data_IF_130707608617
#
_entry.id   IF_130707608617
#
_cell.length_a   1.000
_cell.length_b   1.000
_cell.length_c   1.000
_cell.angle_alpha   90.00
_cell.angle_beta   90.00
_cell.angle_gamma   90.00
#
_symmetry.space_group_name_H-M   'P 1'
#
loop_
_entity.id
_entity.type
_entity.pdbx_description
1 polymer ?
#
# COMPACT_ATOMS: atom_id res chain seq x y z
N UNK A 1 -61.01 3.49 63.91
CA UNK A 1 -60.81 4.94 63.90
C UNK A 1 -60.78 5.73 62.97
N UNK A 2 -61.85 6.19 62.79
CA UNK A 2 -62.44 7.75 62.96
C UNK A 2 -61.58 8.57 62.32
N UNK A 3 -62.00 9.60 61.55
CA UNK A 3 -62.84 10.30 61.05
C UNK A 3 -61.93 11.01 59.99
N UNK A 4 -62.86 11.50 58.71
CA UNK A 4 -63.48 12.45 57.82
C UNK A 4 -63.34 13.19 56.68
N UNK A 5 -64.19 13.26 56.32
CA UNK A 5 -63.97 14.25 54.80
C UNK A 5 -63.95 15.52 55.10
N UNK A 6 -64.63 16.08 54.02
CA UNK A 6 -64.42 16.69 52.20
C UNK A 6 -63.57 18.08 51.98
N UNK A 7 -63.73 18.94 51.08
CA UNK A 7 -63.29 20.11 50.06
C UNK A 7 -63.01 21.11 50.30
N UNK A 8 -62.30 21.52 49.70
CA UNK A 8 -62.88 22.15 47.99
C UNK A 8 -61.84 23.40 47.76
N UNK A 9 -62.28 23.77 46.27
CA UNK A 9 -61.99 25.39 45.67
C UNK A 9 -60.98 25.52 44.89
N UNK A 10 -60.95 25.73 43.48
CA UNK A 10 -60.25 26.65 42.95
C UNK A 10 -59.33 28.03 43.10
N UNK A 11 -58.73 28.04 42.22
CA UNK A 11 -58.79 29.60 41.35
C UNK A 11 -57.68 29.74 40.56
N UNK A 12 -58.34 30.53 39.51
CA UNK A 12 -57.38 30.67 38.52
C UNK A 12 -56.11 32.00 38.09
N UNK A 13 -55.33 32.20 37.30
CA UNK A 13 -53.82 32.72 38.03
C UNK A 13 -53.79 34.23 37.21
N UNK A 14 -52.70 34.57 37.14
CA UNK A 14 -52.53 35.83 36.69
C UNK A 14 -51.39 37.18 37.42
N UNK A 15 -50.49 37.77 36.99
CA UNK A 15 -50.29 38.42 36.10
C UNK A 15 -48.72 38.42 35.76
N UNK A 16 -48.51 38.95 34.65
CA UNK A 16 -46.96 39.74 34.09
C UNK A 16 -46.63 40.81 34.48
N UNK A 17 -45.44 41.36 34.50
CA UNK A 17 -45.13 43.00 34.08
C UNK A 17 -43.23 42.93 34.22
N UNK A 18 -42.98 43.15 32.68
CA UNK A 18 -43.03 44.56 32.02
C UNK A 18 -41.58 45.34 32.98
N UNK A 19 -40.56 45.83 32.46
CA UNK A 19 -40.04 47.13 32.22
C UNK A 19 -38.65 47.24 32.09
N UNK A 20 -38.36 47.45 30.78
CA UNK A 20 -37.26 48.59 30.82
C UNK A 20 -35.52 48.17 30.74
N UNK A 21 -35.40 48.12 29.16
CA UNK A 21 -33.82 48.97 28.43
C UNK A 21 -33.54 50.17 28.81
N UNK A 22 -32.36 50.58 28.58
CA UNK A 22 -31.80 50.51 27.29
C UNK A 22 -29.84 50.94 27.57
N UNK A 23 -29.42 50.75 26.67
CA UNK A 23 -27.78 51.42 25.37
C UNK A 23 -26.85 50.48 26.53
N UNK A 24 -26.09 50.36 25.21
CA UNK A 24 -25.03 50.74 24.22
C UNK A 24 -24.69 49.90 23.15
N UNK A 25 -24.28 50.79 22.20
CA UNK A 25 -23.72 50.74 20.94
C UNK A 25 -23.06 50.03 20.16
N UNK A 26 -23.61 50.03 19.22
CA UNK A 26 -22.93 49.53 17.70
C UNK A 26 -21.87 50.23 17.24
N UNK A 27 -20.57 49.91 16.67
CA UNK A 27 -19.87 50.16 16.25
C UNK A 27 -19.31 49.68 15.32
N UNK A 28 -18.93 49.58 14.55
CA UNK A 28 -18.61 49.33 13.07
C UNK A 28 -16.93 49.34 12.65
N UNK A 29 -16.12 47.63 12.78
CA UNK A 29 -15.13 48.11 11.98
C UNK A 29 -14.90 47.78 10.71
N UNK A 30 -15.04 49.12 9.82
CA UNK A 30 -14.72 48.86 8.42
C UNK A 30 -13.09 49.31 7.73
N UNK A 31 -12.63 49.03 6.68
CA UNK A 31 -11.77 47.87 6.00
C UNK A 31 -10.86 49.20 6.08
N UNK A 32 -9.37 48.54 6.10
CA UNK A 32 -8.10 49.10 5.61
C UNK A 32 -6.95 47.92 5.80
N UNK A 33 -5.90 47.75 4.87
CA UNK A 33 -6.07 48.25 3.66
C UNK A 33 -5.28 47.09 2.65
N UNK A 34 -5.14 46.95 1.51
CA UNK A 34 -4.46 45.49 0.95
C UNK A 34 -3.03 46.34 0.80
N UNK A 35 -1.74 45.65 0.88
CA UNK A 35 -0.98 45.80 -0.36
C UNK A 35 -0.81 45.03 -1.39
N UNK A 36 -0.84 45.79 -2.47
CA UNK A 36 -0.78 44.87 -3.98
C UNK A 36 0.67 44.20 -4.36
N UNK A 37 0.57 43.18 -5.04
CA UNK A 37 1.24 41.90 -5.24
C UNK A 37 2.63 42.27 -5.69
N UNK A 38 3.60 41.54 -5.36
CA UNK A 38 5.08 41.84 -5.39
C UNK A 38 5.18 40.60 -6.98
N UNK A 39 5.34 41.42 -8.07
CA UNK A 39 5.79 41.01 -8.99
C UNK A 39 6.79 40.00 -9.02
N UNK A 40 7.04 39.26 -9.07
CA UNK A 40 8.41 37.99 -8.96
C UNK A 40 8.43 38.36 -10.41
N UNK A 41 9.87 38.97 -10.66
CA UNK A 41 10.13 38.99 -12.44
C UNK A 41 10.47 37.49 -12.65
N UNK A 42 10.29 37.56 -14.24
CA UNK A 42 10.75 36.20 -14.68
C UNK A 42 11.91 36.36 -14.75
N UNK A 43 12.80 35.91 -14.07
CA UNK A 43 14.39 35.97 -14.35
C UNK A 43 14.39 34.36 -15.16
N UNK A 44 15.14 34.77 -16.90
CA UNK A 44 15.55 34.01 -17.58
C UNK A 44 16.35 32.95 -17.06
N UNK A 45 16.45 31.91 -16.70
CA UNK A 45 17.17 30.92 -17.22
C UNK A 45 18.19 30.86 -18.08
N UNK A 46 19.38 31.37 -18.38
CA UNK A 46 20.21 31.12 -19.06
C UNK A 46 20.40 29.38 -19.96
N UNK A 47 19.72 29.56 -21.26
CA UNK A 47 20.44 27.91 -21.76
C UNK A 47 21.57 27.87 -21.77
N UNK A 48 22.18 26.49 -20.19
CA UNK A 48 23.56 26.26 -21.03
C UNK A 48 24.17 25.37 -21.89
N UNK A 49 23.85 26.40 -23.18
CA UNK A 49 25.02 25.45 -24.21
C UNK A 49 26.60 24.95 -23.86
N UNK A 50 26.61 23.74 -23.97
CA UNK A 50 27.39 22.86 -23.30
C UNK A 50 28.46 23.62 -24.81
N UNK A 51 29.26 24.44 -24.94
CA UNK A 51 30.20 24.91 -25.65
C UNK A 51 31.33 23.77 -25.72
N UNK A 52 31.48 22.64 -26.63
CA UNK A 52 32.90 22.26 -26.93
C UNK A 52 33.87 22.95 -27.43
N UNK A 53 34.75 23.12 -26.20
CA UNK A 53 36.27 23.61 -26.73
C UNK A 53 37.22 21.93 -27.29
N UNK A 54 37.49 22.70 -28.22
CA UNK A 54 38.53 22.19 -29.20
C UNK A 54 39.67 22.40 -28.40
N UNK A 55 40.24 20.93 -27.96
CA UNK A 55 41.56 20.15 -28.01
C UNK A 55 41.77 19.32 -29.02
N UNK A 56 42.95 19.46 -29.63
CA UNK A 56 43.67 18.81 -31.02
C UNK A 56 43.64 17.58 -30.35
N UNK A 57 43.54 16.56 -31.40
CA UNK A 57 44.08 14.87 -30.80
C UNK A 57 43.29 13.71 -30.93
N UNK A 58 42.35 13.47 -31.79
CA UNK A 58 41.55 12.33 -31.82
C UNK A 58 41.16 11.98 -33.35
N UNK A 59 41.67 11.10 -34.24
CA UNK A 59 40.69 11.58 -35.66
C UNK A 59 39.37 10.36 -35.39
N UNK A 60 38.83 10.69 -36.22
CA UNK A 60 37.07 9.66 -36.31
C UNK A 60 36.79 8.83 -37.06
N UNK A 61 36.82 7.35 -36.26
CA UNK A 61 36.23 6.58 -36.80
C UNK A 61 34.75 6.48 -37.60
N UNK A 62 34.28 6.51 -38.39
CA UNK A 62 33.17 6.39 -39.01
C UNK A 62 31.76 6.20 -38.70
N UNK A 63 30.95 7.28 -38.57
CA UNK A 63 29.50 7.48 -37.84
C UNK A 63 28.60 6.54 -38.91
N UNK A 64 27.81 5.64 -38.33
CA UNK A 64 27.34 4.85 -38.64
C UNK A 64 25.32 5.23 -38.20
N UNK A 65 24.63 6.03 -39.43
CA UNK A 65 23.21 6.37 -39.63
C UNK A 65 22.50 4.99 -38.45
N UNK A 66 21.54 5.94 -37.54
CA UNK A 66 20.66 4.97 -36.89
C UNK A 66 19.58 3.93 -38.27
N UNK A 67 19.76 3.19 -38.15
CA UNK A 67 18.86 1.99 -38.93
C UNK A 67 17.76 1.96 -38.05
N UNK A 68 16.64 1.79 -38.41
CA UNK A 68 15.78 1.09 -38.27
C UNK A 68 15.52 -0.08 -37.50
N UNK A 69 15.03 -0.71 -36.69
CA UNK A 69 14.62 -2.05 -35.67
C UNK A 69 14.46 -3.04 -36.86
N UNK A 70 15.03 -4.36 -36.56
CA UNK A 70 14.70 -5.28 -37.64
C UNK A 70 12.93 -5.80 -37.19
N UNK A 71 12.11 -6.25 -38.56
CA UNK A 71 11.73 -6.86 -38.22
C UNK A 71 11.93 -8.22 -37.18
N UNK A 72 11.12 -8.58 -36.35
CA UNK A 72 11.30 -10.02 -35.69
C UNK A 72 10.05 -10.91 -36.64
N UNK A 73 11.34 -11.80 -37.03
CA UNK A 73 10.91 -13.19 -37.85
C UNK A 73 10.17 -14.08 -36.63
N UNK A 74 9.33 -15.29 -37.02
CA UNK A 74 9.19 -16.17 -35.96
C UNK A 74 10.15 -17.06 -36.50
N UNK A 75 10.63 -17.04 -34.53
CA UNK A 75 11.54 -18.51 -34.47
C UNK A 75 10.79 -19.72 -33.84
N UNK A 76 11.34 -21.00 -34.71
CA UNK A 76 10.87 -22.23 -34.00
C UNK A 76 11.28 -22.81 -32.97
N UNK A 77 9.80 -23.58 -32.68
CA UNK A 77 9.88 -23.91 -31.19
C UNK A 77 10.31 -25.06 -30.44
N UNK A 78 12.01 -25.09 -31.02
CA UNK A 78 12.77 -26.36 -30.30
C UNK A 78 13.85 -25.34 -29.43
N UNK A 79 14.40 -24.44 -29.17
CA UNK A 79 15.12 -23.73 -27.98
C UNK A 79 14.12 -23.69 -26.62
N UNK A 80 13.27 -24.78 -25.98
CA UNK A 80 13.01 -24.85 -24.86
C UNK A 80 13.97 -24.87 -23.73
N UNK A 81 14.91 -24.42 -22.83
CA UNK A 81 15.66 -25.62 -22.13
C UNK A 81 15.03 -25.95 -20.55
N UNK A 82 13.45 -25.88 -20.60
CA UNK A 82 12.73 -26.96 -19.77
C UNK A 82 12.88 -28.24 -19.94
N UNK A 83 13.53 -29.08 -20.31
CA UNK A 83 13.25 -30.52 -20.24
C UNK A 83 14.54 -31.45 -19.75
N UNK A 84 13.83 -32.27 -18.97
CA UNK A 84 15.11 -33.48 -17.88
C UNK A 84 16.15 -32.77 -17.38
N UNK A 85 15.89 -33.08 -15.88
CA UNK A 85 17.26 -33.45 -15.23
C UNK A 85 16.25 -34.77 -14.43
N UNK A 86 16.89 -35.83 -14.08
CA UNK A 86 16.65 -36.55 -12.83
C UNK A 86 16.43 -36.32 -11.37
N UNK A 87 15.36 -36.83 -11.12
CA UNK A 87 15.57 -36.79 -9.37
C UNK A 87 16.05 -38.28 -8.99
N UNK A 88 17.31 -38.05 -8.17
CA UNK A 88 18.32 -38.88 -7.42
C UNK A 88 17.87 -38.34 -5.76
N UNK A 89 17.30 -39.29 -5.10
CA UNK A 89 17.13 -39.04 -3.89
C UNK A 89 17.93 -38.94 -2.75
N UNK A 90 18.75 -37.97 -1.88
CA UNK A 90 19.92 -38.52 -1.40
C UNK A 90 18.86 -38.40 -0.13
N UNK A 91 18.63 -39.55 0.70
CA UNK A 91 18.22 -40.03 1.77
C UNK A 91 19.28 -39.52 2.94
N UNK A 92 18.98 -38.16 3.85
CA UNK A 92 19.84 -38.64 4.70
C UNK A 92 19.07 -38.85 6.21
N UNK A 93 19.60 -39.98 7.43
CA UNK A 93 18.93 -40.00 8.20
C UNK A 93 18.22 -38.84 9.32
N UNK A 94 17.12 -38.94 9.62
CA UNK A 94 16.82 -38.27 10.49
C UNK A 94 17.32 -38.11 12.26
N UNK A 95 18.04 -36.88 12.26
CA UNK A 95 18.97 -36.17 13.69
C UNK A 95 17.86 -36.46 14.64
N UNK A 96 17.94 -36.74 15.83
CA UNK A 96 16.91 -37.44 16.97
C UNK A 96 16.66 -35.62 17.50
N UNK A 97 15.32 -35.31 17.64
CA UNK A 97 14.80 -34.14 18.10
C UNK A 97 14.87 -34.25 19.70
N UNK A 98 15.96 -33.24 20.10
CA UNK A 98 15.42 -32.58 21.41
C UNK A 98 14.24 -32.72 22.39
N UNK A 99 14.35 -33.14 23.30
CA UNK A 99 12.89 -33.31 24.06
C UNK A 99 12.23 -31.74 24.54
N UNK A 100 11.16 -32.15 24.94
CA UNK A 100 10.13 -31.28 25.69
C UNK A 100 10.52 -30.40 26.30
N UNK A 101 11.69 -28.90 26.18
CA UNK A 101 12.15 -28.32 26.92
C UNK A 101 10.11 -27.09 26.40
N UNK A 102 10.39 -26.57 27.65
CA UNK A 102 8.73 -25.73 27.59
C UNK A 102 9.35 -24.97 26.84
N UNK A 103 8.03 -24.49 26.08
CA UNK A 103 8.34 -23.26 25.17
C UNK A 103 9.32 -21.80 25.84
N UNK A 104 9.96 -21.13 25.88
CA UNK A 104 9.98 -19.97 26.54
C UNK A 104 8.71 -18.86 25.82
N UNK A 105 8.51 -18.10 26.42
CA UNK A 105 7.50 -17.42 26.33
C UNK A 105 8.35 -15.94 25.38
N UNK A 106 8.12 -16.17 23.88
CA UNK A 106 8.81 -15.82 23.07
C UNK A 106 8.02 -14.34 22.97
N UNK A 107 9.04 -13.08 23.10
CA UNK A 107 8.93 -12.10 23.38
C UNK A 107 9.09 -11.06 21.89
N UNK A 108 7.68 -10.82 21.43
CA UNK A 108 7.60 -9.90 20.31
C UNK A 108 9.51 -9.81 19.92
N UNK A 109 9.73 -9.08 18.51
CA UNK A 109 10.30 -8.82 18.15
C UNK A 109 10.38 -7.20 18.51
N UNK A 110 11.34 -6.42 18.87
CA UNK A 110 10.76 -4.97 19.15
C UNK A 110 10.52 -3.68 18.04
N UNK A 111 11.04 -4.39 16.95
CA UNK A 111 10.38 -3.73 15.35
C UNK A 111 9.16 -4.59 14.99
N UNK A 112 8.57 -5.81 15.60
CA UNK A 112 7.13 -6.24 15.54
C UNK A 112 6.41 -5.46 16.85
N UNK A 113 6.97 -4.66 17.97
CA UNK A 113 6.11 -4.49 18.53
C UNK A 113 5.66 -2.85 18.16
N UNK A 114 7.02 -1.82 16.96
CA UNK A 114 6.31 -1.23 16.42
C UNK A 114 5.62 -1.03 15.41
N UNK A 115 5.68 -1.73 14.85
CA UNK A 115 4.87 -1.52 13.53
C UNK A 115 3.63 -2.27 14.04
N UNK A 116 3.28 -3.21 14.82
CA UNK A 116 2.16 -4.60 14.75
C UNK A 116 1.13 -3.45 16.18
N UNK A 117 0.01 -3.27 15.84
CA UNK A 117 -1.10 -2.59 17.17
C UNK A 117 -1.32 -3.63 18.21
N UNK A 118 -1.58 -3.37 19.05
CA UNK A 118 -1.58 -4.43 20.18
C UNK A 118 -3.27 -4.96 19.81
N UNK A 119 -4.21 -4.55 19.02
CA UNK A 119 -5.25 -5.95 18.43
C UNK A 119 -5.48 -5.59 16.79
N UNK A 120 -6.07 -6.41 16.28
CA UNK A 120 -6.53 -6.39 15.33
C UNK A 120 -7.53 -6.24 14.59
N UNK A 121 -7.95 -5.78 13.30
CA UNK A 121 -8.90 -4.71 12.51
C UNK A 121 -9.41 -5.96 11.64
N UNK A 122 -10.80 -6.27 11.02
CA UNK A 122 -11.10 -6.62 9.53
C UNK A 122 -11.52 -5.64 8.73
N UNK A 123 -11.25 -5.28 7.93
CA UNK A 123 -11.58 -4.50 6.70
C UNK A 123 -12.08 -5.58 5.52
N UNK A 124 -13.09 -5.49 5.58
CA UNK A 124 -13.54 -6.71 4.16
C UNK A 124 -13.21 -7.77 4.57
N UNK A 125 -12.45 -8.62 3.62
CA UNK A 125 -11.45 -10.00 3.84
C UNK A 125 -10.19 -9.66 4.39
N UNK A 126 -9.70 -8.18 4.82
CA UNK A 126 -8.26 -8.40 4.66
C UNK A 126 -8.03 -7.97 6.73
N UNK A 127 -7.44 -8.71 7.41
CA UNK A 127 -7.22 -8.54 8.26
C UNK A 127 -5.79 -7.83 8.52
N UNK A 128 -6.09 -6.91 9.49
CA UNK A 128 -4.89 -5.90 9.85
C UNK A 128 -4.38 -5.56 11.32
N UNK A 129 -2.73 -6.66 11.12
CA UNK A 129 -2.38 -6.04 12.74
C UNK A 129 -1.67 -5.13 12.76
N UNK A 130 -0.84 -4.23 12.08
CA UNK A 130 -0.24 -3.71 11.48
C UNK A 130 -1.12 -1.91 12.16
N UNK A 131 -0.17 -0.92 12.47
CA UNK A 131 -0.71 0.22 12.76
C UNK A 131 -1.08 1.37 11.74
N UNK A 132 -0.75 0.75 10.52
CA UNK A 132 -1.02 1.99 9.12
C UNK A 132 -1.46 0.83 8.12
N UNK A 133 -2.58 0.79 7.21
CA UNK A 133 -2.87 0.52 6.44
C UNK A 133 -3.48 1.33 4.94
N UNK A 134 -3.00 1.11 3.79
CA UNK A 134 -4.19 1.90 2.77
C UNK A 134 -4.58 0.95 2.21
N UNK A 135 -6.28 1.34 1.94
CA UNK A 135 -7.30 0.45 1.89
C UNK A 135 -8.07 1.07 0.79
N UNK A 136 -8.31 0.33 -0.52
CA UNK A 136 -9.06 1.03 -1.22
C UNK A 136 -10.25 0.66 -1.24
N UNK A 137 -11.09 1.36 -1.62
CA UNK A 137 -12.75 1.63 -1.94
C UNK A 137 -13.27 2.63 -2.99
N UNK A 138 -14.35 2.45 -3.33
CA UNK A 138 -14.72 3.23 -4.79
C UNK A 138 -15.66 4.17 -4.06
N UNK A 139 -16.63 5.10 -5.06
CA UNK A 139 -16.79 6.59 -4.28
C UNK A 139 -18.30 5.98 -3.97
N UNK A 140 -18.51 6.42 -2.60
CA UNK A 140 -19.76 5.82 -2.34
C UNK A 140 -19.90 4.47 -1.82
N UNK A 141 -18.78 3.65 -1.69
CA UNK A 141 -18.81 2.53 -1.11
C UNK A 141 -18.87 2.72 0.71
N UNK A 142 -19.83 2.19 0.99
CA UNK A 142 -19.90 1.61 2.59
C UNK A 142 -18.90 0.05 2.83
N UNK A 143 -18.22 0.60 3.80
CA UNK A 143 -17.07 -0.34 4.21
C UNK A 143 -17.81 -1.10 5.57
N UNK A 144 -17.67 -2.01 5.99
CA UNK A 144 -17.77 -2.71 7.05
C UNK A 144 -15.89 -2.68 7.81
N UNK A 145 -15.75 -1.91 8.83
CA UNK A 145 -14.54 -1.92 9.96
C UNK A 145 -15.04 -2.74 11.30
N UNK A 146 -14.66 -4.24 11.49
CA UNK A 146 -14.41 -4.77 12.55
C UNK A 146 -13.19 -5.38 13.76
N UNK A 147 -13.36 -5.19 14.68
CA UNK A 147 -12.43 -5.59 15.81
C UNK A 147 -12.41 -7.21 15.44
N UNK A 148 -10.83 -7.91 15.01
CA UNK A 148 -10.54 -9.24 14.73
C UNK A 148 -10.23 -9.65 15.90
N UNK A 149 -9.11 -9.59 16.80
CA UNK A 149 -8.48 -9.84 17.97
C UNK A 149 -8.02 -8.85 18.86
N UNK A 150 -8.37 -8.99 19.69
CA UNK A 150 -7.60 -8.20 21.23
C UNK A 150 -6.47 -8.94 21.78
N UNK A 151 -5.17 -8.49 21.99
CA UNK A 151 -4.11 -8.93 22.70
C UNK A 151 -3.71 -8.15 23.37
N UNK A 152 -4.18 -8.48 25.13
CA UNK A 152 -3.80 -7.29 25.71
C UNK A 152 -5.07 -7.40 26.72
N UNK A 153 -5.13 -6.49 27.69
CA UNK A 153 -6.25 -5.89 28.28
C UNK A 153 -6.92 -5.35 27.72
N UNK A 154 -8.53 -5.68 27.21
CA UNK A 154 -9.41 -4.67 27.03
C UNK A 154 -10.74 -5.89 26.70
N UNK A 155 -11.88 -4.88 25.89
CA UNK A 155 -12.72 -5.65 25.48
C UNK A 155 -13.44 -4.65 24.39
N UNK A 156 -14.21 -5.40 23.45
CA UNK A 156 -14.53 -4.21 22.18
C UNK A 156 -15.32 -3.46 22.21
N UNK A 157 -16.06 -2.99 24.24
CA UNK A 157 -16.22 -1.84 24.71
C UNK A 157 -15.43 -0.75 24.44
N UNK A 158 -15.97 -0.03 24.12
CA UNK A 158 -14.57 1.52 23.80
C UNK A 158 -13.76 1.60 23.37
N UNK A 159 -13.85 0.85 22.31
CA UNK A 159 -13.40 1.32 20.95
C UNK A 159 -13.81 2.58 20.28
N UNK A 160 -13.25 2.91 19.98
CA UNK A 160 -13.99 4.00 18.81
C UNK A 160 -12.72 4.15 17.49
N UNK A 161 -13.99 4.54 16.42
CA UNK A 161 -13.58 4.54 15.26
C UNK A 161 -13.33 6.20 14.95
N UNK A 162 -12.31 6.92 14.63
CA UNK A 162 -12.08 8.68 14.56
C UNK A 162 -12.21 8.54 13.01
N UNK A 163 -13.05 9.81 12.41
CA UNK A 163 -13.08 10.09 10.64
C UNK A 163 -12.54 11.53 11.32
N UNK A 164 -12.57 12.25 9.83
CA UNK A 164 -11.96 13.84 9.58
C UNK A 164 -12.98 14.20 10.49
N UNK A 165 -14.53 13.79 10.09
CA UNK A 165 -15.59 14.37 10.40
C UNK A 165 -15.96 14.56 11.28
N UNK A 166 -15.64 13.69 12.45
CA UNK A 166 -15.68 13.22 14.22
C UNK A 166 -15.44 12.24 14.35
N UNK A 167 -16.24 11.56 15.35
CA UNK A 167 -16.10 9.77 15.55
C UNK A 167 -17.90 8.97 15.19
N UNK A 168 -17.39 8.36 14.52
CA UNK A 168 -18.53 7.26 14.45
C UNK A 168 -18.71 6.72 15.63
N UNK A 169 -20.30 6.46 15.81
CA UNK A 169 -20.56 5.43 17.12
C UNK A 169 -20.84 4.25 16.37
N UNK A 170 -20.21 2.92 16.97
CA UNK A 170 -20.37 1.65 16.42
C UNK A 170 -22.02 0.65 16.87
N UNK A 171 -22.00 0.59 15.71
CA UNK A 171 -23.82 -0.22 15.69
C UNK A 171 -23.27 -1.46 16.10
N UNK A 172 -22.21 -2.08 16.94
CA UNK A 172 -22.28 -3.32 17.81
C UNK A 172 -21.01 -3.02 18.57
N UNK A 173 -20.44 -3.57 19.33
CA UNK A 173 -19.36 -3.61 20.30
C UNK A 173 -18.19 -4.08 19.13
N UNK A 174 -17.12 -2.69 18.80
CA UNK A 174 -16.32 -3.40 17.51
C UNK A 174 -16.34 -3.22 16.18
N UNK A 175 -17.74 -2.53 16.07
CA UNK A 175 -18.14 -2.88 14.83
C UNK A 175 -18.53 -1.27 14.89
N UNK A 176 -18.05 -0.70 13.21
CA UNK A 176 -18.14 0.12 12.71
C UNK A 176 -18.59 -0.05 11.28
N UNK A 177 -19.48 1.18 10.37
CA UNK A 177 -19.65 1.03 8.90
C UNK A 177 -19.49 2.57 8.29
N UNK A 178 -18.73 2.37 7.83
CA UNK A 178 -17.92 4.18 6.80
C UNK A 178 -18.18 4.32 5.62
N UNK A 179 -18.79 5.21 5.12
CA UNK A 179 -19.09 5.49 3.77
C UNK A 179 -17.97 6.12 3.02
N UNK A 180 -17.60 6.19 1.94
CA UNK A 180 -16.70 6.39 1.10
C UNK A 180 -17.65 8.14 0.34
N UNK A 181 -16.62 9.15 0.39
CA UNK A 181 -17.15 10.58 -0.55
C UNK A 181 -17.32 9.82 -1.64
N UNK A 182 -17.91 10.87 -2.65
CA UNK A 182 -18.21 10.98 -3.77
C UNK A 182 -17.22 10.91 -4.48
N UNK A 183 -16.21 11.65 -4.09
CA UNK A 183 -14.89 12.40 -4.71
C UNK A 183 -13.83 11.52 -4.93
N UNK A 184 -13.51 10.84 -6.38
CA UNK A 184 -12.25 10.28 -6.38
C UNK A 184 -10.84 10.73 -6.42
N UNK A 185 -9.97 10.22 -6.01
CA UNK A 185 -8.55 10.74 -6.29
C UNK A 185 -8.41 11.40 -4.86
N UNK A 186 -9.26 11.17 -3.33
CA UNK A 186 -8.97 11.56 -2.74
C UNK A 186 -8.71 10.36 -1.58
N UNK A 187 -8.02 10.71 -0.63
CA UNK A 187 -7.32 9.91 0.65
C UNK A 187 -8.40 10.49 2.17
N UNK A 188 -8.71 9.55 2.71
CA UNK A 188 -9.48 9.61 3.87
C UNK A 188 -8.88 8.66 5.42
N UNK A 189 -7.83 9.12 6.10
CA UNK A 189 -7.36 8.53 7.47
C UNK A 189 -8.98 8.53 8.18
N UNK A 190 -8.99 6.63 8.19
CA UNK A 190 -9.76 6.78 9.32
C UNK A 190 -8.86 6.09 10.91
N UNK A 191 -9.05 6.42 11.60
CA UNK A 191 -8.28 5.81 12.92
C UNK A 191 -9.17 4.97 13.66
N UNK A 192 -9.20 3.73 14.35
CA UNK A 192 -9.36 2.96 15.30
C UNK A 192 -8.66 2.75 16.62
N UNK A 193 -8.97 3.42 17.60
CA UNK A 193 -8.35 3.63 18.68
C UNK A 193 -9.18 3.01 20.14
N UNK A 194 -7.96 2.23 20.48
CA UNK A 194 -8.12 1.72 21.72
C UNK A 194 -8.56 2.19 23.47
N UNK A 195 -8.79 2.12 24.01
CA UNK A 195 -9.33 2.75 25.18
C UNK A 195 -8.13 2.84 26.15
N UNK A 196 -7.46 1.45 26.07
CA UNK A 196 -6.93 1.16 27.43
C UNK A 196 -5.30 1.53 27.13
N UNK A 197 -4.63 1.26 25.98
CA UNK A 197 -3.47 1.56 25.67
C UNK A 197 -2.63 2.45 25.17
N UNK A 198 -3.66 3.21 24.59
CA UNK A 198 -3.59 4.46 23.42
C UNK A 198 -3.30 4.33 22.19
N UNK A 199 -3.50 2.81 22.07
CA UNK A 199 -2.75 2.26 20.56
C UNK A 199 -3.77 2.39 19.92
N UNK A 200 -3.20 2.90 18.40
CA UNK A 200 -4.21 3.03 17.48
C UNK A 200 -3.69 1.94 15.79
N UNK A 201 -5.17 1.82 14.89
CA UNK A 201 -4.99 1.42 14.08
C UNK A 201 -5.38 2.35 13.07
N UNK A 202 -4.39 2.93 11.94
CA UNK A 202 -4.96 3.66 11.06
C UNK A 202 -5.36 3.16 8.89
N UNK A 203 -6.26 3.67 9.43
CA UNK A 203 -6.89 2.83 7.79
C UNK A 203 -6.37 3.99 6.90
N UNK A 204 -5.77 4.91 5.61
CA UNK A 204 -5.53 5.15 5.24
C UNK A 204 -6.71 5.11 3.72
N UNK A 205 -7.61 5.42 3.56
CA UNK A 205 -9.00 5.16 2.73
C UNK A 205 -8.68 6.07 1.47
N UNK A 206 -8.25 5.66 0.29
CA UNK A 206 -7.88 5.77 -1.28
C UNK A 206 -9.01 5.54 -2.27
N UNK A 207 -9.60 6.60 -2.14
CA UNK A 207 -11.09 6.58 -2.95
C UNK A 207 -10.88 6.71 -4.54
N UNK A 208 -11.16 5.55 -4.81
CA UNK A 208 -10.62 5.10 -6.88
C UNK A 208 -11.41 5.88 -7.40
N UNK A 209 -10.48 6.21 -8.29
CA UNK A 209 -11.20 6.26 -9.96
C UNK A 209 -12.11 5.05 -10.74
N UNK A 210 -13.24 4.85 -10.49
CA UNK A 210 -14.04 3.24 -10.83
C UNK A 210 -13.33 2.81 -12.08
N UNK A 211 -13.56 1.82 -12.77
CA UNK A 211 -12.65 0.96 -13.81
C UNK A 211 -13.41 1.58 -14.93
N UNK A 212 -14.84 1.76 -14.87
CA UNK A 212 -15.42 2.31 -15.96
C UNK A 212 -15.79 3.58 -16.44
N UNK A 213 -14.53 4.61 -15.85
CA UNK A 213 -13.86 5.88 -16.47
C UNK A 213 -12.87 5.75 -17.32
N UNK A 214 -12.65 4.26 -17.95
CA UNK A 214 -11.35 4.30 -18.74
C UNK A 214 -11.82 3.66 -20.01
N UNK A 215 -11.58 5.09 -20.36
CA UNK A 215 -12.28 5.11 -21.86
C UNK A 215 -11.34 5.02 -23.28
N UNK A 216 -11.70 4.24 -24.33
CA UNK A 216 -10.64 3.70 -25.24
C UNK A 216 -9.15 3.59 -24.33
N UNK A 217 -9.29 2.50 -23.51
CA UNK A 217 -8.13 2.08 -22.82
C UNK A 217 -7.12 3.47 -22.23
N UNK A 218 -7.64 4.80 -21.44
CA UNK A 218 -6.93 5.56 -21.49
C UNK A 218 -7.87 6.01 -20.28
N UNK A 219 -7.22 6.62 -18.46
CA UNK A 219 -7.84 7.07 -17.80
C UNK A 219 -7.33 8.66 -17.75
N UNK A 220 -8.16 9.87 -17.67
CA UNK A 220 -7.47 11.16 -17.69
C UNK A 220 -6.29 11.24 -18.29
N UNK A 221 -6.03 10.17 -19.67
CA UNK A 221 -5.07 10.62 -20.67
C UNK A 221 -3.66 9.69 -20.48
N UNK A 222 -4.05 9.09 -19.10
CA UNK A 222 -3.05 7.50 -19.10
C UNK A 222 -3.39 6.55 -19.35
N UNK A 223 -2.01 6.01 -20.21
CA UNK A 223 -2.69 4.37 -21.11
C UNK A 223 -2.23 2.98 -19.99
N UNK A 224 -4.19 2.73 -20.02
CA UNK A 224 -4.11 1.65 -19.01
C UNK A 224 -4.33 0.60 -19.80
N UNK A 225 -4.99 0.78 -21.08
CA UNK A 225 -4.68 -0.39 -21.97
C UNK A 225 -6.02 -1.06 -21.87
N UNK A 226 -6.04 -2.37 -22.62
CA UNK A 226 -7.20 -3.26 -22.32
C UNK A 226 -6.68 -4.54 -21.61
N UNK A 227 -7.62 -5.43 -20.53
CA UNK A 227 -7.59 -6.13 -19.92
C UNK A 227 -8.22 -7.63 -20.66
N UNK A 228 -7.37 -8.59 -20.70
CA UNK A 228 -8.66 -9.69 -21.15
C UNK A 228 -8.89 -10.27 -19.55
N UNK A 229 -10.11 -10.10 -19.48
CA UNK A 229 -10.60 -10.44 -18.19
C UNK A 229 -11.03 -11.57 -18.76
N UNK A 230 -11.24 -12.71 -17.81
CA UNK A 230 -12.17 -14.01 -17.58
C UNK A 230 -12.99 -13.76 -16.45
N UNK A 231 -13.99 -14.55 -16.46
CA UNK A 231 -15.15 -14.79 -15.34
C UNK A 231 -14.22 -14.59 -14.18
N UNK A 232 -13.18 -15.75 -13.81
CA UNK A 232 -12.28 -16.26 -12.46
C UNK A 232 -11.01 -14.99 -12.54
N UNK A 233 -10.88 -13.71 -13.52
CA UNK A 233 -10.07 -12.57 -13.15
C UNK A 233 -10.79 -11.70 -13.52
N UNK A 234 -11.71 -10.71 -12.69
CA UNK A 234 -12.59 -9.87 -13.41
C UNK A 234 -10.91 -8.69 -13.18
N UNK A 235 -11.72 -7.63 -14.05
CA UNK A 235 -11.27 -6.83 -13.78
C UNK A 235 -11.23 -5.54 -12.18
N UNK A 236 -9.71 -4.89 -12.20
CA UNK A 236 -9.96 -4.10 -10.81
C UNK A 236 -11.13 -3.20 -10.91
N UNK A 237 -11.44 -2.99 -9.76
CA UNK A 237 -12.57 -1.95 -9.25
C UNK A 237 -12.45 -0.86 -9.79
N UNK A 238 -11.25 -0.21 -9.95
CA UNK A 238 -11.03 0.92 -10.14
C UNK A 238 -9.23 1.15 -9.94
N UNK A 239 -8.62 2.52 -9.91
CA UNK A 239 -7.48 2.70 -10.22
C UNK A 239 -7.24 3.77 -8.79
N UNK A 240 -6.34 3.70 -8.02
CA UNK A 240 -5.65 5.04 -7.27
C UNK A 240 -5.01 5.92 -7.90
N UNK A 241 -5.48 7.23 -8.04
CA UNK A 241 -4.82 8.41 -8.29
C UNK A 241 -3.16 8.52 -7.96
N UNK A 242 -2.18 8.60 -8.70
CA UNK A 242 -1.53 9.17 -8.12
C UNK A 242 -0.41 10.14 -7.88
N UNK A 243 -1.88 11.33 -7.27
CA UNK A 243 -1.39 12.61 -7.21
C UNK A 243 -0.02 13.33 -6.50
N UNK A 244 0.48 14.12 -6.46
CA UNK A 244 1.85 14.80 -5.79
C UNK A 244 1.75 14.40 -3.94
N UNK A 245 0.52 14.79 -3.27
CA UNK A 245 -0.20 14.78 -2.54
C UNK A 245 0.19 13.49 -2.10
N UNK A 246 -0.62 12.07 -2.22
CA UNK A 246 -0.77 10.83 -2.14
C UNK A 246 0.54 10.11 -1.98
N UNK A 247 1.73 10.51 -2.88
CA UNK A 247 2.77 9.96 -3.24
C UNK A 247 3.76 9.53 -1.79
N UNK A 248 3.74 10.30 -0.78
CA UNK A 248 4.55 9.76 0.41
C UNK A 248 3.28 9.47 0.98
N UNK A 249 1.94 9.08 0.91
CA UNK A 249 1.43 8.48 2.09
C UNK A 249 1.40 7.03 2.40
N UNK A 250 1.68 6.85 3.48
CA UNK A 250 2.05 5.21 3.91
C UNK A 250 0.63 4.60 3.86
N UNK A 251 1.32 3.16 3.00
CA UNK A 251 0.31 2.27 2.75
C UNK A 251 0.47 1.15 3.81
N UNK A 252 1.66 0.67 4.51
CA UNK A 252 1.83 0.15 5.36
C UNK A 252 3.18 0.84 6.21
N UNK A 253 3.61 0.58 7.57
CA UNK A 253 4.64 0.99 8.41
C UNK A 253 5.70 1.34 7.57
N UNK A 254 6.10 0.24 6.63
CA UNK A 254 7.62 -0.13 5.86
C UNK A 254 6.87 0.64 4.34
N UNK A 255 5.67 1.26 4.02
CA UNK A 255 5.83 1.19 3.03
C UNK A 255 4.95 3.00 2.10
N UNK A 256 5.34 3.14 1.55
CA UNK A 256 4.33 4.42 0.18
C UNK A 256 3.63 4.07 -0.68
N UNK A 257 2.61 5.07 -1.02
CA UNK A 257 2.08 4.68 -2.13
C UNK A 257 2.90 5.03 -3.19
N UNK A 258 3.86 5.47 -3.50
CA UNK A 258 5.06 5.57 -4.53
C UNK A 258 5.57 4.28 -4.77
N UNK A 259 5.97 3.65 -3.88
CA UNK A 259 6.77 2.51 -4.34
C UNK A 259 5.82 1.68 -4.98
N UNK A 260 4.35 1.51 -5.00
CA UNK A 260 4.10 0.45 -6.24
C UNK A 260 3.70 1.03 -7.47
N UNK A 261 3.90 2.43 -7.75
CA UNK A 261 3.45 3.10 -8.55
C UNK A 261 4.51 2.06 -10.41
N UNK A 262 3.37 2.26 -11.52
CA UNK A 262 4.21 1.88 -12.73
C UNK A 262 5.11 2.53 -13.07
N UNK A 263 6.31 2.10 -13.37
CA UNK A 263 7.44 2.91 -14.25
C UNK A 263 6.79 3.61 -15.79
N UNK A 264 5.72 2.71 -16.21
CA UNK A 264 4.94 3.94 -17.12
C UNK A 264 5.07 5.90 -16.56
N UNK A 265 5.53 6.57 -17.45
CA UNK A 265 5.27 7.87 -17.65
C UNK A 265 3.90 8.52 -17.70
N UNK A 266 3.84 9.50 -17.31
CA UNK A 266 2.33 9.95 -17.42
C UNK A 266 1.82 11.31 -16.26
N UNK A 267 0.95 12.03 -16.55
CA UNK A 267 0.44 12.62 -15.54
C UNK A 267 -0.71 13.22 -15.42
N UNK A 268 -1.99 12.50 -15.02
CA UNK A 268 -1.72 11.60 -13.52
C UNK A 268 -1.08 10.33 -13.83
N UNK A 269 -1.14 9.49 -12.98
CA UNK A 269 -0.36 8.32 -12.78
C UNK A 269 -1.76 7.70 -12.23
N UNK A 270 -1.78 5.96 -12.24
CA UNK A 270 -2.43 5.25 -11.98
C UNK A 270 -2.16 4.42 -11.54
N UNK A 271 -2.88 3.33 -10.58
CA UNK A 271 -1.89 2.12 -9.90
C UNK A 271 -3.59 1.34 -9.35
N UNK A 272 -3.50 0.13 -9.15
CA UNK A 272 -3.91 -0.88 -8.27
C UNK A 272 -3.04 -1.10 -7.25
N UNK A 273 -3.54 -0.95 -5.79
CA UNK A 273 -3.06 -1.40 -4.78
C UNK A 273 -3.38 -2.42 -4.21
N UNK A 274 -3.10 -3.29 -3.92
CA UNK A 274 -3.54 -4.65 -3.38
C UNK A 274 -3.16 -4.28 -1.81
N UNK A 275 -4.20 -4.49 -0.97
CA UNK A 275 -4.49 -4.89 0.40
C UNK A 275 -3.50 -5.90 1.24
N UNK A 276 -3.90 -7.19 0.37
CA UNK A 276 -3.30 -8.44 0.80
C UNK A 276 -1.39 -8.17 -0.38
N UNK A 277 -1.29 -7.65 -1.01
CA UNK A 277 0.34 -7.89 -1.58
C UNK A 277 0.96 -6.82 -0.72
N UNK A 278 -0.14 -5.56 0.07
CA UNK A 278 0.68 -5.04 1.06
C UNK A 278 1.18 -5.33 2.66
N UNK A 279 0.19 -6.02 2.74
CA UNK A 279 0.27 -6.10 3.86
C UNK A 279 1.40 -7.74 4.44
N UNK A 280 1.44 -8.46 3.01
CA UNK A 280 2.58 -9.67 2.89
C UNK A 280 3.62 -8.95 2.57
N UNK A 281 3.92 -7.86 2.19
CA UNK A 281 5.26 -6.96 1.81
C UNK A 281 5.81 -6.50 3.08
N UNK A 282 4.61 -6.13 3.70
CA UNK A 282 5.55 -5.56 5.17
C UNK A 282 5.60 -7.22 6.33
N UNK A 283 4.66 -8.23 6.13
CA UNK A 283 5.13 -9.14 6.57
C UNK A 283 6.37 -9.84 6.48
N UNK A 284 7.04 -10.34 5.17
CA UNK A 284 8.41 -9.95 4.41
C UNK A 284 9.36 -8.97 4.97
N UNK A 285 9.28 -8.07 5.32
CA UNK A 285 10.13 -6.47 6.07
C UNK A 285 10.06 -7.07 7.56
N UNK A 286 8.81 -7.57 7.98
CA UNK A 286 9.43 -7.43 9.43
C UNK A 286 10.09 -8.97 9.75
N UNK A 287 9.87 -10.00 8.81
CA UNK A 287 10.35 -11.53 9.29
C UNK A 287 12.22 -10.88 8.80
N UNK A 288 12.22 -9.77 7.66
CA UNK A 288 13.52 -9.96 6.91
C UNK A 288 14.55 -9.25 8.25
N UNK A 289 14.20 -8.23 9.32
CA UNK A 289 14.37 -7.07 10.86
C UNK A 289 13.94 -8.44 11.25
N UNK A 290 13.55 -9.72 11.82
CA UNK A 290 13.37 -10.39 12.50
C UNK A 290 14.95 -11.16 12.75
N UNK A 291 15.46 -11.44 11.27
CA UNK A 291 16.56 -12.55 10.88
C UNK A 291 17.50 -11.33 11.39
N UNK A 292 17.45 -10.25 11.77
CA UNK A 292 18.68 -9.26 12.04
C UNK A 292 19.41 -8.46 10.27
N UNK A 293 18.63 -8.44 9.48
CA UNK A 293 18.89 -7.75 8.48
C UNK A 293 18.27 -6.44 8.37
N UNK A 294 18.75 -5.58 8.31
CA UNK A 294 18.60 -4.24 8.59
C UNK A 294 18.19 -3.37 7.22
N UNK A 295 16.91 -3.57 7.18
CA UNK A 295 16.17 -2.39 6.12
C UNK A 295 15.08 -1.83 6.57
N UNK A 296 14.77 -0.52 6.37
CA UNK A 296 13.88 0.77 6.13
C UNK A 296 12.71 0.50 5.79
N UNK A 297 13.27 -0.59 4.61
CA UNK A 297 11.88 -0.92 3.33
C UNK A 297 12.04 -2.19 2.36
N UNK A 298 11.32 -2.35 1.68
CA UNK A 298 11.98 -3.59 0.75
C UNK A 298 11.74 -2.49 -1.06
N UNK A 299 12.71 -2.53 -1.58
CA UNK A 299 12.83 -1.96 -2.84
C UNK A 299 11.89 -2.27 -3.81
N UNK A 300 10.61 -1.56 -4.07
CA UNK A 300 9.98 -2.56 -5.06
C UNK A 300 10.35 -2.04 -6.36
N UNK A 301 10.94 -3.08 -6.74
CA UNK A 301 11.77 -2.57 -8.31
C UNK A 301 10.62 -2.33 -9.50
N UNK A 302 9.21 -3.25 -9.32
CA UNK A 302 7.86 -3.29 -9.87
C UNK A 302 7.09 -3.71 -9.23
N UNK A 303 5.72 -3.02 -9.05
CA UNK A 303 4.52 -2.62 -8.15
C UNK A 303 3.50 -3.47 -9.79
N UNK A 304 2.61 -2.79 -9.39
CA UNK A 304 1.79 -2.44 -10.38
C UNK A 304 1.91 -2.33 -12.35
N UNK A 305 1.68 -2.79 -13.11
CA UNK A 305 2.03 -2.77 -14.55
C UNK A 305 0.64 -2.90 -14.95
N UNK A 306 0.45 -1.43 -15.96
CA UNK A 306 -1.11 -1.51 -17.25
C UNK A 306 -0.74 -2.29 -18.31
N UNK A 307 -2.01 -2.97 -18.44
CA UNK A 307 -1.94 -3.61 -19.62
C UNK A 307 -1.23 -3.46 -20.91
N UNK A 308 -1.29 -1.73 -20.70
CA UNK A 308 -0.40 -1.21 -21.94
C UNK A 308 1.29 -1.51 -22.25
N UNK A 309 1.67 -1.06 -20.52
CA UNK A 309 3.05 -1.32 -20.19
C UNK A 309 3.49 -2.21 -20.37
N UNK A 310 2.56 -3.40 -19.71
CA UNK A 310 3.53 -5.26 -19.72
C UNK A 310 3.35 -5.21 -20.81
N UNK A 311 2.71 -4.81 -22.02
CA UNK A 311 3.33 -5.06 -23.46
C UNK A 311 4.55 -4.75 -23.97
N UNK A 312 4.45 -3.05 -23.70
CA UNK A 312 5.50 -2.25 -23.61
C UNK A 312 6.95 -2.68 -23.56
N UNK A 313 6.89 -3.67 -22.50
CA UNK A 313 8.27 -3.99 -22.00
C UNK A 313 8.55 -5.80 -22.45
N UNK A 314 7.83 -6.14 -23.53
CA UNK A 314 7.88 -7.28 -24.01
C UNK A 314 6.92 -8.41 -23.21
N UNK A 315 6.08 -8.18 -22.24
CA UNK A 315 4.85 -9.20 -21.96
C UNK A 315 4.01 -9.02 -22.51
N UNK A 316 3.77 -10.12 -22.99
CA UNK A 316 2.45 -9.70 -23.56
C UNK A 316 1.30 -10.97 -23.12
N UNK A 317 1.77 -11.36 -21.91
CA UNK A 317 0.87 -12.46 -21.26
C UNK A 317 -0.29 -11.60 -20.49
N UNK A 318 -1.19 -12.21 -20.65
CA UNK A 318 -2.41 -11.66 -19.83
C UNK A 318 -2.30 -12.35 -18.47
N UNK A 319 -2.04 -13.07 -18.10
CA UNK A 319 -1.92 -14.13 -16.63
C UNK A 319 -1.32 -13.46 -15.91
N UNK A 320 -0.29 -11.92 -16.36
CA UNK A 320 0.44 -11.48 -14.84
C UNK A 320 -0.13 -11.12 -13.49
N UNK A 321 0.33 -11.01 -12.25
CA UNK A 321 -0.79 -10.75 -11.29
C UNK A 321 0.01 -9.66 -11.24
N UNK A 322 0.96 -9.16 -11.64
CA UNK A 322 1.19 -7.63 -11.65
C UNK A 322 0.20 -6.67 -12.70
N UNK A 323 -0.92 -7.11 -13.36
CA UNK A 323 -1.97 -6.54 -14.11
C UNK A 323 -2.81 -6.12 -12.81
N UNK A 324 -3.10 -6.91 -11.66
CA UNK A 324 -4.20 -6.76 -10.76
C UNK A 324 -3.42 -5.60 -9.41
N UNK A 325 -2.26 -5.67 -9.75
CA UNK A 325 -1.54 -4.67 -8.36
C UNK A 325 -1.20 -5.53 -7.30
N UNK A 326 -1.23 -7.25 -7.31
CA UNK A 326 -1.33 -7.96 -6.95
C UNK A 326 -0.07 -8.79 -6.46
N UNK A 327 0.90 -8.42 -7.31
CA UNK A 327 2.36 -9.14 -7.62
C UNK A 327 3.07 -7.67 -7.49
N UNK A 328 4.23 -8.12 -6.84
CA UNK A 328 5.76 -7.03 -6.43
C UNK A 328 6.41 -8.39 -7.07
N UNK A 329 7.69 -7.29 -7.77
CA UNK A 329 9.34 -7.72 -7.86
C UNK A 329 9.93 -7.11 -6.60
N UNK A 330 10.83 -7.47 -5.89
CA UNK A 330 11.47 -6.16 -4.88
C UNK A 330 13.49 -7.54 -4.88
N UNK A 331 13.49 -6.41 -3.86
CA UNK A 331 15.06 -6.83 -3.45
C UNK A 331 15.58 -5.76 -1.72
N UNK A 332 16.49 -5.63 -0.99
CA UNK A 332 16.65 -4.54 -0.27
C UNK A 332 17.70 -3.74 -0.87
N UNK A 333 17.32 -2.57 -0.70
CA UNK A 333 18.59 -1.48 -1.46
C UNK A 333 18.78 0.15 -0.34
N UNK A 334 19.08 -0.78 0.98
CA UNK A 334 19.63 0.48 2.00
C UNK A 334 20.68 1.35 1.07
N UNK A 335 21.80 0.82 0.28
CA UNK A 335 22.87 2.00 -0.26
C UNK A 335 21.99 2.78 -1.77
N UNK A 336 20.38 2.56 -1.89
CA UNK A 336 19.71 3.15 -2.86
C UNK A 336 20.63 3.17 -4.32
N UNK A 337 21.74 1.97 -4.68
CA UNK A 337 22.19 2.33 -5.55
C UNK A 337 21.33 1.77 -6.97
N UNK A 338 19.92 1.04 -6.54
CA UNK A 338 19.10 0.07 -7.39
C UNK A 338 19.58 -1.18 -7.47
N UNK A 339 20.48 -1.54 -7.10
CA UNK A 339 21.15 -3.23 -6.47
C UNK A 339 20.94 -3.85 -5.53
N UNK A 340 20.22 -5.07 -5.21
CA UNK A 340 20.32 -5.85 -4.35
C UNK A 340 21.72 -5.71 -3.31
N UNK A 341 21.55 -5.54 -2.14
CA UNK A 341 22.81 -4.97 -1.12
C UNK A 341 23.27 -6.71 -0.72
N UNK A 342 24.29 -7.05 -0.24
CA UNK A 342 25.20 -8.16 0.10
C UNK A 342 24.50 -8.19 1.80
N UNK A 343 23.16 -9.36 1.37
CA UNK A 343 22.60 -9.88 2.95
C UNK A 343 23.13 -10.82 3.76
N UNK A 344 24.21 -11.69 2.82
CA UNK A 344 25.10 -13.01 3.28
C UNK A 344 26.53 -12.50 4.05
N UNK A 345 26.28 -11.24 3.35
CA UNK A 345 27.93 -10.80 3.89
C UNK A 345 29.22 -11.41 3.51
N UNK A 346 29.20 -11.74 2.77
CA UNK A 346 29.82 -12.53 1.48
C UNK A 346 31.30 -11.55 0.76
N UNK A 347 30.63 -10.02 0.25
CA UNK A 347 31.24 -9.22 -0.20
C UNK A 347 30.57 -8.58 -1.44
N UNK A 348 29.39 -9.47 -1.70
CA UNK A 348 28.89 -9.24 -3.11
C UNK A 348 27.46 -9.13 -2.88
N UNK A 349 26.12 -8.15 -3.68
CA UNK A 349 24.91 -8.27 -3.57
C UNK A 349 24.40 -9.71 -4.80
N UNK A 350 24.29 -10.29 -4.46
CA UNK A 350 23.97 -11.89 -5.68
C UNK A 350 22.74 -13.08 -5.59
N UNK A 351 22.94 -13.98 -6.31
CA UNK A 351 21.79 -14.63 -5.81
C UNK A 351 21.92 -15.40 -4.25
N UNK A 352 23.33 -15.41 -3.90
CA UNK A 352 23.35 -16.01 -2.74
C UNK A 352 22.01 -15.20 -1.43
N UNK A 353 22.12 -14.24 -1.76
CA UNK A 353 21.19 -13.17 -0.58
C UNK A 353 19.75 -13.16 -1.63
N UNK A 354 19.26 -13.41 -2.93
CA UNK A 354 18.02 -13.52 -3.26
C UNK A 354 17.97 -15.13 -2.38
N UNK A 355 18.46 -16.02 -2.58
CA UNK A 355 18.02 -17.08 -2.36
C UNK A 355 18.20 -17.19 -0.53
N UNK A 356 18.50 -16.84 0.17
CA UNK A 356 18.26 -15.68 1.55
C UNK A 356 16.76 -15.19 1.86
N UNK A 357 16.27 -14.38 0.63
CA UNK A 357 15.02 -13.28 0.85
C UNK A 357 14.07 -14.30 0.53
N UNK A 358 14.41 -15.34 -0.53
CA UNK A 358 13.18 -16.53 -0.88
C UNK A 358 13.08 -17.23 0.20
N UNK A 359 13.71 -17.78 0.84
CA UNK A 359 13.61 -18.64 2.34
C UNK A 359 13.05 -17.69 3.43
N UNK A 360 13.13 -16.42 3.52
CA UNK A 360 12.48 -15.94 4.50
C UNK A 360 11.29 -15.60 3.64
N UNK A 361 10.65 -15.52 2.89
CA UNK A 361 9.41 -15.01 2.03
C UNK A 361 8.34 -16.88 2.21
N UNK A 362 9.18 -17.81 2.13
CA UNK A 362 8.52 -19.22 2.50
C UNK A 362 8.18 -19.28 3.95
N UNK A 363 9.06 -18.59 4.54
CA UNK A 363 8.71 -18.55 6.03
C UNK A 363 7.59 -17.76 6.34
N UNK A 364 7.65 -16.73 5.43
CA UNK A 364 6.25 -16.13 5.77
C UNK A 364 5.26 -16.80 5.43
N UNK A 365 5.08 -17.53 4.21
CA UNK A 365 3.91 -17.76 3.90
C UNK A 365 3.86 -19.23 5.11
N UNK A 366 4.44 -19.83 5.44
CA UNK A 366 4.57 -21.35 6.29
C UNK A 366 3.66 -20.93 7.23
N UNK A 367 4.59 -19.58 8.39
CA UNK A 367 3.59 -19.28 9.23
C UNK A 367 1.48 -19.16 8.91
N UNK A 368 1.10 -18.87 8.07
CA UNK A 368 -0.12 -18.81 7.83
C UNK A 368 -0.57 -17.94 8.73
N UNK A 369 -0.07 -16.63 8.70
CA UNK A 369 -1.09 -15.40 9.72
C UNK A 369 -2.53 -15.23 8.64
N UNK A 370 -2.97 -14.75 9.60
CA UNK A 370 -4.37 -14.49 8.59
C UNK A 370 -4.03 -13.70 7.80
N UNK A 371 -3.32 -12.34 7.77
CA UNK A 371 -3.16 -10.92 6.89
C UNK A 371 -2.07 -11.61 6.05
N UNK A 372 -1.27 -12.73 6.04
CA UNK A 372 -0.71 -13.29 5.15
C UNK A 372 -1.59 -14.15 3.88
N UNK A 373 -1.97 -13.85 2.25
CA UNK A 373 -2.37 -14.47 1.07
C UNK A 373 -1.42 -15.24 0.38
N UNK A 374 -1.58 -16.40 0.61
CA UNK A 374 -0.71 -17.55 -0.30
C UNK A 374 -0.22 -17.03 -1.61
N UNK A 375 0.49 -16.89 -2.19
CA UNK A 375 0.90 -16.62 -3.70
C UNK A 375 1.99 -17.42 -4.17
N UNK A 376 2.55 -16.71 -5.09
CA UNK A 376 3.69 -17.29 -6.33
C UNK A 376 4.72 -16.80 -5.65
N UNK A 377 5.77 -17.34 -5.86
CA UNK A 377 6.83 -16.76 -5.52
C UNK A 377 8.57 -17.32 -6.27
N UNK A 378 9.08 -16.51 -6.79
CA UNK A 378 10.43 -16.98 -7.84
C UNK A 378 11.40 -16.06 -7.48
N UNK A 379 13.09 -16.65 -7.28
CA UNK A 379 13.83 -16.20 -7.43
C UNK A 379 14.31 -15.96 -8.98
N UNK A 380 14.58 -14.19 -9.53
CA UNK A 380 14.87 -14.36 -10.40
C UNK A 380 16.42 -13.97 -10.65
N UNK A 381 17.48 -14.45 -11.30
CA UNK A 381 19.12 -13.81 -11.45
C UNK A 381 19.40 -12.66 -12.15
N UNK A 382 20.52 -11.89 -11.73
CA UNK A 382 21.07 -11.22 -12.26
C UNK A 382 20.88 -11.02 -13.79
N UNK A 383 21.24 -10.20 -14.13
CA UNK A 383 21.59 -10.32 -15.96
C UNK A 383 22.25 -8.93 -16.21
N UNK A 384 22.67 -7.95 -17.69
CA UNK A 384 23.44 -7.10 -18.09
C UNK A 384 22.88 -5.98 -17.78
N UNK A 385 21.33 -5.80 -17.28
CA UNK A 385 21.01 -4.49 -17.26
C UNK A 385 20.22 -4.38 -15.52
N UNK A 386 19.61 -5.48 -14.74
CA UNK A 386 19.62 -5.65 -13.34
C UNK A 386 20.02 -6.34 -12.62
N UNK A 387 19.95 -6.00 -11.58
CA UNK A 387 20.50 -7.75 -10.37
C UNK A 387 19.17 -8.78 -10.04
N UNK A 388 19.93 -9.68 -8.95
CA UNK A 388 18.77 -10.25 -8.66
C UNK A 388 17.69 -9.85 -8.15
N UNK A 389 16.31 -10.53 -7.52
CA UNK A 389 15.58 -10.09 -7.73
C UNK A 389 14.24 -11.11 -7.05
N UNK A 390 13.23 -10.70 -5.98
CA UNK A 390 12.28 -11.67 -5.55
C UNK A 390 10.96 -11.34 -6.19
N UNK A 391 9.98 -12.39 -6.45
CA UNK A 391 8.80 -12.00 -7.00
C UNK A 391 8.12 -12.68 -6.71
N UNK A 392 7.11 -11.99 -5.87
CA UNK A 392 5.93 -12.51 -4.93
C UNK A 392 4.37 -12.07 -5.51
N UNK A 393 3.06 -12.52 -5.20
CA UNK A 393 2.13 -12.38 -6.15
C UNK A 393 0.77 -13.15 -4.47
N UNK A 394 0.01 -12.69 -4.63
CA UNK A 394 -1.43 -13.08 -4.08
C UNK A 394 -2.39 -13.51 -4.10
N UNK A 395 -1.72 -14.01 -5.49
CA UNK A 395 -3.17 -15.38 -6.33
C UNK A 395 -4.15 -16.30 -5.45
N UNK A 396 -3.93 -16.38 -4.29
CA UNK A 396 -4.81 -17.19 -3.18
C UNK A 396 -4.20 -18.84 -3.36
N UNK A 397 -3.13 -19.37 -4.34
CA UNK A 397 -2.54 -20.62 -3.73
C UNK A 397 -0.83 -20.54 -4.49
N UNK A 398 -0.27 -21.71 -3.43
CA UNK A 398 1.15 -21.59 -3.92
C UNK A 398 1.53 -22.06 -5.18
N UNK A 399 2.26 -21.27 -5.80
CA UNK A 399 2.83 -21.60 -7.26
C UNK A 399 4.55 -21.06 -6.74
N UNK A 400 5.73 -21.56 -7.86
CA UNK A 400 6.68 -22.09 -8.00
C UNK A 400 7.39 -22.00 -9.08
N UNK A 401 8.24 -20.93 -9.41
CA UNK A 401 8.75 -20.97 -10.67
C UNK A 401 10.23 -20.51 -11.07
#
# INVERSE_FOLDING_TARGET
MLVGNPESRTRRPVPTALLRTPWYLCMPLQPSRFPTPVLFAAIPIPFAVFLWGQLPGFEPEEALSPGSPPAYGELAPEDNPFEALPLELAREAPMPLPGSASTPEVRPHPYSEEVRASFRIRVRDAVVPYRVLGVTVRPGETVDIELDEIWGEGAAEGFLLRTPDGVETPYSPGRWTWTAPQTPGEAVPLRVESPVDMDAITLNVLILHPFEAVENGELNGFRIGTYRSTPDLPPPPGFVEASPELLDLRVSPGFTLRQYLPRQEGNPRYLVLSEHLTLKMEAILEEVRVEGIEAATLYVMSGFRTPWYNRAIGNTTDHSRHLWGDAADFFIDETGNGWMDDLTGNGEGGEADARLLYRIVERVQDRAEPHVVQGGLSSYRANAVRGPFIHVDTRGARARW
#
